data_IF_512478812180
#
_entry.id   IF_512478812180
#
_cell.length_a   1.000
_cell.length_b   1.000
_cell.length_c   1.000
_cell.angle_alpha   90.00
_cell.angle_beta   90.00
_cell.angle_gamma   90.00
#
_symmetry.space_group_name_H-M   'P 1'
#
loop_
_entity.id
_entity.type
_entity.pdbx_description
1 polymer ?
#
# COMPACT_ATOMS: atom_id res chain seq x y z
N UNK A 1 -3.79 -5.52 -25.31
CA UNK A 1 -3.12 -6.87 -25.47
C UNK A 1 -2.02 -6.58 -26.15
N UNK A 2 -0.63 -7.10 -25.83
CA UNK A 2 0.47 -7.10 -26.28
C UNK A 2 0.83 -8.12 -27.76
N UNK A 3 -0.27 -8.79 -28.09
CA UNK A 3 -0.36 -9.75 -28.95
C UNK A 3 0.36 -11.65 -28.74
N UNK A 4 0.30 -11.27 -27.32
CA UNK A 4 1.10 -13.23 -27.02
C UNK A 4 -0.04 -13.88 -27.07
N UNK A 5 -0.03 -15.21 -27.27
CA UNK A 5 -0.82 -16.16 -27.52
C UNK A 5 -1.52 -16.41 -26.55
N UNK A 6 -2.52 -16.79 -26.31
CA UNK A 6 -3.22 -17.64 -25.00
C UNK A 6 -3.20 -18.94 -24.59
N UNK A 7 -1.72 -19.11 -24.31
CA UNK A 7 -0.86 -20.70 -24.57
C UNK A 7 0.02 -20.11 -23.37
N UNK A 8 0.76 -21.72 -22.84
CA UNK A 8 1.89 -21.63 -22.03
C UNK A 8 3.31 -21.02 -23.09
N UNK A 9 3.00 -21.63 -24.42
CA UNK A 9 4.05 -20.81 -24.72
C UNK A 9 4.22 -18.95 -25.44
N UNK A 10 2.88 -18.29 -25.28
CA UNK A 10 2.79 -17.64 -24.95
C UNK A 10 2.85 -16.87 -24.07
N UNK A 11 2.30 -17.03 -22.73
CA UNK A 11 2.89 -17.22 -21.62
C UNK A 11 4.50 -16.96 -21.39
N UNK A 12 5.27 -18.26 -21.80
CA UNK A 12 6.55 -17.95 -21.43
C UNK A 12 7.11 -16.81 -22.37
N UNK A 13 6.59 -16.70 -23.59
CA UNK A 13 7.28 -15.65 -24.58
C UNK A 13 7.16 -14.36 -23.50
N UNK A 14 5.76 -13.87 -22.91
CA UNK A 14 5.47 -13.16 -22.15
C UNK A 14 6.18 -12.74 -20.92
N UNK A 15 6.67 -13.70 -20.16
CA UNK A 15 7.76 -13.34 -19.06
C UNK A 15 9.08 -13.32 -19.68
N UNK A 16 9.45 -13.58 -20.79
CA UNK A 16 10.62 -13.58 -21.18
C UNK A 16 10.92 -11.97 -21.40
N UNK A 17 9.75 -11.46 -22.71
CA UNK A 17 9.87 -10.05 -22.83
C UNK A 17 9.83 -9.05 -22.15
N UNK A 18 9.21 -9.77 -20.38
CA UNK A 18 8.99 -9.36 -19.42
C UNK A 18 7.78 -8.35 -19.53
N UNK A 19 6.89 -8.89 -20.27
CA UNK A 19 5.34 -8.27 -19.58
C UNK A 19 4.44 -8.92 -18.70
N UNK A 20 5.04 -9.99 -18.40
CA UNK A 20 4.63 -10.58 -17.51
C UNK A 20 5.56 -11.29 -16.75
N UNK A 21 5.53 -11.07 -15.44
CA UNK A 21 6.39 -11.13 -14.12
C UNK A 21 6.02 -12.29 -13.66
N UNK A 22 7.19 -13.02 -12.43
CA UNK A 22 7.07 -13.81 -11.83
C UNK A 22 7.47 -13.41 -10.32
N UNK A 23 6.66 -13.97 -9.72
CA UNK A 23 6.81 -13.77 -7.95
C UNK A 23 7.87 -14.94 -8.32
N UNK A 24 9.19 -14.25 -7.19
CA UNK A 24 10.12 -14.90 -7.30
C UNK A 24 10.54 -14.73 -5.59
N UNK A 25 11.12 -15.60 -4.60
CA UNK A 25 11.48 -15.44 -3.51
C UNK A 25 12.92 -15.51 -3.61
N UNK A 26 13.68 -14.17 -3.26
CA UNK A 26 15.16 -14.23 -3.47
C UNK A 26 15.45 -13.21 -2.11
N UNK A 27 16.69 -13.64 -1.41
CA UNK A 27 16.66 -13.04 0.07
C UNK A 27 15.99 -12.81 0.93
N UNK A 28 15.25 -13.51 1.19
CA UNK A 28 14.11 -13.40 2.25
C UNK A 28 12.93 -12.69 1.79
N UNK A 29 12.83 -12.16 0.54
CA UNK A 29 12.01 -11.08 0.08
C UNK A 29 11.53 -11.96 -1.45
N UNK A 30 9.95 -11.71 -1.64
CA UNK A 30 9.55 -11.71 -3.20
C UNK A 30 9.89 -10.78 -4.35
N UNK A 31 10.41 -10.67 -4.96
CA UNK A 31 10.52 -9.89 -6.32
C UNK A 31 10.03 -10.51 -7.85
N UNK A 32 9.79 -9.16 -8.30
CA UNK A 32 9.57 -9.54 -9.56
C UNK A 32 10.37 -9.51 -10.59
N UNK A 33 10.04 -10.74 -11.37
CA UNK A 33 11.27 -11.28 -12.02
C UNK A 33 11.02 -11.47 -13.99
N UNK A 34 11.36 -11.11 -14.53
CA UNK A 34 11.44 -11.40 -16.12
C UNK A 34 12.38 -11.92 -16.72
N UNK A 35 12.10 -12.40 -17.88
CA UNK A 35 13.37 -13.14 -18.70
C UNK A 35 13.90 -14.53 -18.69
N UNK A 36 15.06 -14.73 -18.85
CA UNK A 36 15.56 -16.19 -18.84
C UNK A 36 15.56 -16.74 -17.47
N UNK A 37 16.34 -16.16 -16.06
CA UNK A 37 16.00 -16.93 -15.00
C UNK A 37 14.12 -16.87 -14.53
N UNK A 38 13.35 -16.12 -14.72
CA UNK A 38 11.76 -16.07 -14.24
C UNK A 38 11.35 -17.37 -15.01
N UNK A 39 11.52 -17.14 -16.00
CA UNK A 39 10.78 -18.86 -17.28
C UNK A 39 11.47 -19.81 -16.72
N UNK A 40 12.79 -20.20 -16.02
CA UNK A 40 13.45 -21.53 -15.31
C UNK A 40 12.71 -21.54 -14.27
N UNK A 41 12.46 -20.78 -13.22
CA UNK A 41 11.85 -20.89 -12.24
C UNK A 41 10.71 -21.13 -12.36
N UNK A 42 9.65 -20.45 -12.96
CA UNK A 42 8.57 -20.86 -13.31
C UNK A 42 8.22 -22.01 -13.55
N UNK A 43 9.15 -23.04 -14.65
CA UNK A 43 8.89 -24.42 -15.11
C UNK A 43 9.08 -24.99 -13.95
N UNK A 44 10.78 -25.11 -13.25
CA UNK A 44 10.84 -26.12 -11.99
C UNK A 44 10.04 -25.61 -10.92
N UNK A 45 8.76 -24.79 -10.64
CA UNK A 45 7.99 -24.88 -9.85
C UNK A 45 6.26 -25.44 -10.47
N UNK A 46 6.86 -26.22 -11.69
CA UNK A 46 5.46 -26.92 -12.05
C UNK A 46 4.61 -25.86 -12.71
N UNK A 47 4.96 -24.37 -13.13
CA UNK A 47 4.25 -23.39 -13.18
C UNK A 47 3.26 -22.53 -11.91
N UNK A 48 3.24 -23.65 -10.84
CA UNK A 48 2.74 -22.96 -9.68
C UNK A 48 3.44 -21.65 -9.12
N UNK A 49 2.98 -20.63 -9.71
CA UNK A 49 3.91 -19.37 -9.30
C UNK A 49 2.51 -18.33 -9.18
N UNK A 50 2.83 -17.37 -8.42
CA UNK A 50 1.93 -15.83 -8.93
C UNK A 50 2.89 -15.56 -10.09
N UNK A 51 1.83 -15.02 -11.40
CA UNK A 51 2.23 -13.90 -11.93
C UNK A 51 1.46 -12.81 -11.78
N UNK A 52 2.02 -11.73 -12.19
CA UNK A 52 2.02 -10.47 -12.38
C UNK A 52 1.91 -9.45 -13.63
N UNK A 53 1.10 -8.48 -14.47
CA UNK A 53 0.97 -7.84 -15.74
C UNK A 53 1.68 -6.65 -15.32
N UNK A 54 1.82 -5.62 -16.36
CA UNK A 54 2.06 -4.36 -15.82
C UNK A 54 0.06 -3.80 -17.07
N UNK A 55 -0.65 -4.02 -16.40
CA UNK A 55 -1.99 -3.74 -16.52
C UNK A 55 -2.75 -2.53 -16.08
N UNK A 56 -1.85 -1.71 -15.34
CA UNK A 56 -2.31 -0.14 -14.48
C UNK A 56 -1.77 0.86 -15.32
N UNK A 57 -1.98 1.27 -16.30
CA UNK A 57 -1.82 2.33 -17.51
C UNK A 57 -1.52 3.46 -15.77
N UNK A 58 -0.62 4.57 -16.39
CA UNK A 58 -0.52 5.68 -15.75
C UNK A 58 -1.73 6.57 -15.76
N UNK A 59 -2.12 6.84 -16.77
CA UNK A 59 -3.32 7.89 -16.89
C UNK A 59 -4.78 7.61 -16.56
N UNK A 60 -5.39 6.31 -16.19
CA UNK A 60 -6.75 6.37 -15.10
C UNK A 60 -5.95 6.88 -13.65
N UNK A 61 -4.53 5.77 -13.55
CA UNK A 61 -4.11 6.39 -12.11
C UNK A 61 -4.37 7.76 -11.45
N UNK A 62 -3.63 8.35 -12.63
CA UNK A 62 -3.41 10.01 -12.04
C UNK A 62 -4.68 10.54 -12.27
N UNK A 63 -5.89 10.69 -13.27
CA UNK A 63 -7.18 10.56 -13.35
C UNK A 63 -8.07 10.71 -12.39
N UNK A 64 -7.99 9.48 -11.91
CA UNK A 64 -8.56 9.20 -10.32
C UNK A 64 -7.71 9.69 -9.21
N UNK A 65 -6.47 9.51 -9.06
CA UNK A 65 -6.16 10.08 -7.98
C UNK A 65 -6.50 11.61 -7.55
N UNK A 66 -6.51 12.62 -8.62
CA UNK A 66 -6.78 14.15 -8.74
C UNK A 66 -7.95 14.47 -8.91
N UNK A 67 -9.40 13.56 -9.02
CA UNK A 67 -10.56 14.14 -9.38
C UNK A 67 -11.04 14.49 -8.51
N UNK A 68 -11.62 15.70 -8.55
CA UNK A 68 -12.38 16.64 -7.23
C UNK A 68 -13.74 16.34 -7.55
N UNK A 69 -14.82 16.42 -6.75
CA UNK A 69 -16.52 16.92 -7.22
C UNK A 69 -16.55 18.37 -6.74
N UNK A 70 -15.52 18.83 -6.18
CA UNK A 70 -15.38 20.50 -5.84
C UNK A 70 -14.63 20.67 -4.82
N UNK A 71 -13.96 21.79 -4.85
CA UNK A 71 -12.93 22.33 -4.11
C UNK A 71 -12.41 21.52 -2.65
N UNK A 72 -13.42 21.31 -2.14
CA UNK A 72 -12.78 20.81 -1.19
C UNK A 72 -13.29 18.58 -1.15
N UNK A 73 -13.58 18.55 -1.79
CA UNK A 73 -13.82 16.99 -2.27
C UNK A 73 -13.84 16.28 -3.01
N UNK A 74 -12.92 15.30 -3.03
CA UNK A 74 -12.36 14.66 -3.70
C UNK A 74 -13.58 13.40 -4.34
N UNK A 75 -13.40 13.04 -5.76
CA UNK A 75 -13.97 11.61 -6.00
C UNK A 75 -13.71 10.60 -5.55
N UNK A 76 -11.76 10.41 -4.97
CA UNK A 76 -11.51 9.38 -4.55
C UNK A 76 -10.44 9.87 -3.35
N UNK A 77 -11.93 9.31 -2.54
CA UNK A 77 -10.54 10.11 -0.98
C UNK A 77 -9.40 9.25 -0.70
N UNK A 78 -9.21 7.83 -0.83
CA UNK A 78 -7.99 8.08 -0.20
C UNK A 78 -6.73 7.22 -1.57
N UNK A 79 -5.36 7.49 -1.44
CA UNK A 79 -4.76 6.46 -2.09
C UNK A 79 -3.82 5.46 -1.24
N UNK A 80 -3.81 4.17 -1.89
CA UNK A 80 -3.49 2.80 -1.41
C UNK A 80 -2.40 2.24 -2.31
N UNK A 81 -1.41 0.87 -1.79
CA UNK A 81 0.07 0.55 -2.47
C UNK A 81 -1.06 -0.60 -2.84
N UNK A 82 -1.84 -1.22 -2.40
CA UNK A 82 -2.00 -2.58 -2.88
C UNK A 82 -1.18 -3.57 -2.41
N UNK A 83 -0.25 -3.11 -1.49
CA UNK A 83 0.44 -3.46 -0.88
C UNK A 83 0.19 -5.46 -0.44
N UNK A 84 1.30 -6.11 -0.65
CA UNK A 84 1.01 -7.87 0.25
C UNK A 84 2.12 -8.51 -0.13
N UNK A 85 2.20 -9.74 -1.09
CA UNK A 85 3.27 -10.74 -1.13
C UNK A 85 4.55 -10.03 -1.63
N UNK A 86 4.73 -8.90 -2.41
CA UNK A 86 5.71 -7.93 -2.66
C UNK A 86 6.09 -6.94 -1.74
N UNK A 87 7.24 -6.19 -0.87
CA UNK A 87 7.39 -5.30 0.05
C UNK A 87 7.24 -4.13 -0.61
N UNK A 88 6.40 -3.44 -0.84
CA UNK A 88 6.43 -2.28 -1.91
C UNK A 88 5.13 -1.34 -1.12
N UNK A 89 5.65 -0.33 -0.53
CA UNK A 89 4.95 0.82 0.29
C UNK A 89 5.52 1.92 -0.65
N UNK A 90 4.88 2.82 -1.67
CA UNK A 90 5.14 3.33 -2.93
C UNK A 90 4.79 4.96 -2.16
N UNK A 91 3.60 4.96 -1.64
CA UNK A 91 2.65 5.92 -1.11
C UNK A 91 2.91 7.60 -0.77
N UNK A 92 4.41 7.16 -0.45
CA UNK A 92 5.32 8.69 -0.02
C UNK A 92 5.73 9.17 -1.69
N UNK A 93 6.25 8.42 -2.35
CA UNK A 93 7.11 8.31 -3.16
C UNK A 93 6.17 8.81 -4.75
N UNK A 94 5.40 8.11 -4.44
CA UNK A 94 4.08 8.45 -5.68
C UNK A 94 3.24 10.02 -5.37
N UNK A 95 2.70 9.96 -4.02
CA UNK A 95 1.74 10.67 -4.25
C UNK A 95 2.52 12.19 -3.41
N UNK A 96 4.05 12.13 -3.47
CA UNK A 96 5.24 13.34 -3.48
C UNK A 96 5.26 14.38 -4.93
N UNK A 97 5.14 13.16 -5.53
CA UNK A 97 5.75 13.33 -7.17
C UNK A 97 3.99 14.02 -7.49
N UNK A 98 3.50 13.69 -7.43
CA UNK A 98 1.84 14.79 -7.73
C UNK A 98 1.85 16.04 -7.03
N UNK A 99 1.97 15.81 -5.96
CA UNK A 99 2.91 17.45 -5.13
C UNK A 99 3.45 17.85 -6.29
N UNK A 100 4.49 17.57 -6.33
CA UNK A 100 5.27 17.99 -7.67
C UNK A 100 5.25 18.88 -8.54
N UNK A 101 4.21 17.61 -8.94
CA UNK A 101 3.74 18.17 -10.39
C UNK A 101 2.38 19.58 -9.98
N UNK A 102 2.56 20.16 -8.99
CA UNK A 102 1.43 20.90 -8.32
C UNK A 102 -0.17 19.64 -8.43
N UNK A 103 -0.13 18.91 -8.47
CA UNK A 103 -1.57 18.08 -9.35
C UNK A 103 -2.34 17.88 -7.69
N UNK A 104 -1.68 17.68 -6.52
CA UNK A 104 -2.05 17.96 -5.23
C UNK A 104 -1.19 18.59 -4.43
N UNK A 105 -1.82 19.40 -3.40
CA UNK A 105 -1.29 19.98 -2.61
C UNK A 105 -0.32 18.93 -1.12
N UNK A 106 0.04 19.91 -0.54
CA UNK A 106 0.50 18.67 0.72
C UNK A 106 -0.52 18.22 1.49
N UNK A 107 -1.38 19.23 1.75
CA UNK A 107 -2.49 18.84 2.69
C UNK A 107 -3.35 17.86 2.18
N UNK A 108 -4.06 17.91 0.61
CA UNK A 108 -4.30 16.92 -0.23
C UNK A 108 -3.72 15.75 -0.31
N UNK A 109 -2.14 15.29 -0.15
CA UNK A 109 -1.65 14.38 0.19
C UNK A 109 -1.68 13.77 1.85
N UNK A 110 -2.13 14.67 2.78
CA UNK A 110 -1.87 13.91 4.21
C UNK A 110 -3.35 13.71 4.00
N UNK A 111 -4.69 14.37 3.79
CA UNK A 111 -5.62 13.89 3.63
C UNK A 111 -6.09 12.39 3.26
N UNK A 112 -5.63 12.45 1.99
CA UNK A 112 -5.44 10.88 1.26
C UNK A 112 -4.66 9.91 1.63
N UNK A 113 -3.74 9.68 2.45
CA UNK A 113 -3.03 8.74 2.84
C UNK A 113 -2.65 8.75 4.79
N UNK A 114 -3.67 9.77 5.04
CA UNK A 114 -3.38 9.62 6.57
C UNK A 114 -4.89 10.21 6.99
N UNK A 115 -5.50 11.05 6.77
CA UNK A 115 -6.42 10.99 8.18
C UNK A 115 -7.91 10.52 7.52
N UNK A 116 -8.38 10.20 5.81
CA UNK A 116 -9.42 9.78 5.31
C UNK A 116 -9.19 8.26 5.88
N UNK A 117 -8.23 7.67 5.40
CA UNK A 117 -8.28 6.58 5.33
C UNK A 117 -8.18 6.00 7.26
N UNK A 118 -7.77 6.20 7.97
CA UNK A 118 -8.30 6.57 9.51
C UNK A 118 -9.43 6.64 9.75
N UNK A 119 -10.07 7.87 9.70
CA UNK A 119 -11.21 7.79 9.58
C UNK A 119 -12.53 6.97 8.81
N UNK A 120 -12.33 6.75 7.85
CA UNK A 120 -13.15 5.47 7.33
C UNK A 120 -13.44 4.17 7.68
N UNK A 121 -11.83 3.76 8.68
CA UNK A 121 -11.44 2.61 9.10
C UNK A 121 -12.33 2.69 10.69
N UNK A 122 -12.62 4.09 11.18
CA UNK A 122 -13.13 4.28 12.70
C UNK A 122 -11.78 4.40 13.42
N UNK A 123 -10.61 4.61 13.12
CA UNK A 123 -9.54 5.17 13.69
C UNK A 123 -9.64 6.31 14.58
N UNK A 124 -10.03 6.41 15.56
CA UNK A 124 -10.06 8.25 15.75
C UNK A 124 -8.75 8.66 16.37
N UNK A 125 -8.10 7.91 16.49
CA UNK A 125 -6.38 8.35 17.71
C UNK A 125 -5.30 8.26 16.45
N UNK A 126 -6.12 7.95 15.12
CA UNK A 126 -4.67 7.87 14.22
C UNK A 126 -5.09 8.63 13.19
N UNK A 127 -3.55 9.24 12.23
CA UNK A 127 -4.43 9.76 10.60
C UNK A 127 -4.37 11.60 11.02
N UNK A 128 -3.47 11.42 12.29
CA UNK A 128 -3.47 13.43 12.31
C UNK A 128 -2.36 13.62 13.46
N UNK A 129 -2.03 15.09 13.84
CA UNK A 129 -0.83 15.00 14.83
C UNK A 129 -1.76 16.04 15.22
N UNK A 130 -2.43 15.56 16.58
CA UNK A 130 -3.45 16.21 17.44
C UNK A 130 -3.23 15.54 19.05
N UNK A 131 -3.02 16.23 19.93
CA UNK A 131 -3.68 15.91 21.69
C UNK A 131 -4.46 14.67 21.67
N UNK A 132 -3.89 13.62 21.93
CA UNK A 132 -4.46 12.37 22.29
C UNK A 132 -4.50 11.09 20.97
N UNK A 133 -3.81 11.64 19.93
CA UNK A 133 -3.44 10.68 18.60
C UNK A 133 -2.49 10.12 18.93
N UNK A 134 -2.40 8.74 18.32
CA UNK A 134 -0.95 7.90 18.93
C UNK A 134 0.22 8.43 18.31
N UNK A 135 1.37 8.70 18.34
CA UNK A 135 2.67 9.25 18.05
C UNK A 135 2.88 7.81 16.61
N UNK A 136 2.23 8.11 15.97
CA UNK A 136 2.67 7.73 14.36
C UNK A 136 2.99 8.80 13.80
N UNK A 137 4.60 8.69 13.41
CA UNK A 137 5.00 9.63 12.68
C UNK A 137 6.22 9.21 11.57
N UNK A 138 6.00 9.55 10.15
CA UNK A 138 6.75 9.40 9.43
C UNK A 138 7.48 10.88 9.10
N UNK A 139 8.90 10.85 9.01
CA UNK A 139 9.79 12.03 8.80
C UNK A 139 10.39 11.70 7.27
N UNK A 140 10.20 12.26 6.52
CA UNK A 140 9.97 12.72 5.13
C UNK A 140 11.20 13.31 4.58
N UNK A 141 12.16 12.97 3.48
CA UNK A 141 13.05 13.91 2.55
C UNK A 141 12.10 14.44 1.65
N UNK A 142 11.76 15.50 1.60
CA UNK A 142 11.16 16.05 0.54
C UNK A 142 12.07 16.33 -0.69
N UNK A 143 13.44 16.20 -0.65
CA UNK A 143 14.03 16.28 -1.74
C UNK A 143 13.98 14.86 -2.76
N UNK A 144 14.51 13.63 -1.59
CA UNK A 144 14.51 12.42 -2.74
C UNK A 144 12.72 11.53 -1.88
N UNK A 145 12.07 12.65 -1.89
CA UNK A 145 10.59 11.67 -1.29
C UNK A 145 10.85 10.58 -0.73
N UNK A 146 11.28 10.37 -0.37
CA UNK A 146 11.64 8.84 0.68
C UNK A 146 11.87 9.23 2.56
N UNK A 147 10.65 8.05 2.68
CA UNK A 147 10.62 8.27 4.09
C UNK A 147 11.95 7.87 5.02
N UNK A 148 12.61 9.10 6.22
CA UNK A 148 14.14 8.70 6.48
C UNK A 148 13.76 8.42 8.03
N UNK A 149 12.65 8.51 8.71
CA UNK A 149 12.40 7.87 10.08
C UNK A 149 11.04 7.42 10.09
N UNK A 150 10.58 6.64 11.09
CA UNK A 150 9.59 6.20 11.16
C UNK A 150 9.26 6.23 12.63
N UNK A 151 8.10 7.11 13.45
CA UNK A 151 7.84 6.49 15.02
C UNK A 151 6.52 5.99 14.79
N UNK A 152 6.57 4.64 15.15
CA UNK A 152 4.98 3.68 15.89
C UNK A 152 4.81 4.14 17.13
N UNK A 153 3.09 4.67 17.75
CA UNK A 153 3.40 4.48 19.41
C UNK A 153 4.08 5.27 20.15
N UNK A 154 5.22 6.27 19.52
CA UNK A 154 6.39 7.09 20.14
C UNK A 154 7.30 6.64 20.35
N UNK A 155 7.80 5.13 19.52
CA UNK A 155 8.99 4.59 19.24
C UNK A 155 9.67 4.58 17.81
N UNK A 156 10.90 4.71 18.04
CA UNK A 156 11.46 5.23 16.27
C UNK A 156 12.01 3.38 16.07
N UNK A 157 10.75 2.91 15.03
CA UNK A 157 10.97 2.00 14.61
C UNK A 157 11.85 1.68 12.96
N UNK A 158 12.13 2.94 12.52
CA UNK A 158 12.85 3.25 11.63
C UNK A 158 13.68 4.13 11.56
N UNK A 159 14.98 4.23 11.25
CA UNK A 159 16.22 5.61 11.57
C UNK A 159 17.01 5.39 10.15
N UNK A 160 17.12 6.53 9.19
CA UNK A 160 17.99 6.92 8.00
C UNK A 160 17.56 5.54 6.98
N UNK A 161 16.25 5.33 6.64
CA UNK A 161 15.80 4.22 6.07
C UNK A 161 16.07 3.10 6.09
N UNK A 162 16.84 2.27 7.61
CA UNK A 162 16.80 0.93 8.06
C UNK A 162 15.49 1.04 9.04
N UNK A 163 15.29 -0.35 9.27
CA UNK A 163 14.07 -0.92 10.67
C UNK A 163 14.96 -1.03 11.43
N UNK A 164 14.61 -0.78 12.30
CA UNK A 164 15.38 -1.03 14.00
C UNK A 164 14.45 -1.24 14.82
N UNK A 165 12.86 -1.29 14.38
CA UNK A 165 12.02 -1.67 15.65
C UNK A 165 11.37 -2.80 15.08
N UNK A 166 10.69 -3.47 16.69
CA UNK A 166 10.62 -5.14 16.72
C UNK A 166 9.44 -4.77 16.97
N UNK A 167 8.74 -6.12 16.99
CA UNK A 167 7.30 -6.44 16.86
C UNK A 167 6.11 -5.39 15.95
N UNK A 168 5.25 -6.25 15.99
CA UNK A 168 3.99 -5.18 15.39
C UNK A 168 2.84 -5.57 15.65
N UNK A 169 1.80 -4.29 15.90
CA UNK A 169 0.55 -4.07 16.05
C UNK A 169 -0.43 -4.79 14.70
N UNK A 170 -1.30 -5.67 15.09
CA UNK A 170 -2.00 -5.55 13.59
C UNK A 170 -3.59 -5.02 13.65
N UNK A 171 -4.17 -4.43 13.14
CA UNK A 171 -5.20 -3.64 13.09
C UNK A 171 -6.46 -4.59 12.57
N UNK A 172 -7.69 -5.04 13.14
CA UNK A 172 -7.89 -6.24 12.89
C UNK A 172 -9.41 -6.02 13.45
N UNK A 173 -10.28 -6.79 12.61
CA UNK A 173 -12.05 -6.88 13.46
C UNK A 173 -11.74 -7.68 14.57
N UNK A 174 -13.25 -7.47 15.22
CA UNK A 174 -13.53 -8.64 16.46
C UNK A 174 -13.18 -9.89 16.37
N UNK A 175 -13.59 -10.20 14.84
CA UNK A 175 -13.77 -11.50 13.97
C UNK A 175 -12.25 -12.17 14.16
N UNK A 176 -11.30 -10.89 13.86
CA UNK A 176 -9.91 -11.53 13.15
C UNK A 176 -9.09 -11.51 14.66
N UNK A 177 -9.26 -11.19 16.13
CA UNK A 177 -8.20 -10.96 17.13
C UNK A 177 -7.83 -12.50 17.38
N UNK A 178 -9.12 -13.40 17.86
CA UNK A 178 -8.31 -14.65 17.94
C UNK A 178 -7.01 -15.16 16.95
N UNK A 179 -7.14 -14.65 15.93
CA UNK A 179 -6.24 -15.18 14.62
C UNK A 179 -4.83 -14.45 14.65
N UNK A 180 -4.86 -13.00 14.86
CA UNK A 180 -4.37 -12.34 15.59
C UNK A 180 -3.09 -12.90 16.66
N UNK A 181 -3.77 -13.17 17.91
CA UNK A 181 -3.09 -13.91 18.69
C UNK A 181 -2.92 -15.53 19.19
N UNK A 182 -3.36 -15.63 17.81
CA UNK A 182 -3.24 -17.32 17.68
C UNK A 182 -0.91 -17.16 16.95
N UNK A 183 -1.47 -16.35 16.02
CA UNK A 183 -0.11 -16.31 15.78
C UNK A 183 1.04 -15.50 16.86
N UNK A 184 1.03 -15.08 17.77
CA UNK A 184 1.65 -14.34 18.99
C UNK A 184 1.80 -12.90 18.06
N UNK A 185 0.97 -12.37 17.57
CA UNK A 185 0.93 -10.80 17.57
C UNK A 185 -0.10 -9.89 18.25
N UNK A 186 0.52 -8.42 18.10
CA UNK A 186 -0.75 -8.30 18.90
C UNK A 186 -1.80 -7.32 18.21
N UNK A 187 -2.80 -7.29 18.35
CA UNK A 187 -4.60 -6.97 17.64
C UNK A 187 -4.76 -5.84 18.32
N UNK A 188 -4.90 -4.76 17.41
CA UNK A 188 -5.39 -3.51 17.94
C UNK A 188 -7.02 -3.95 17.31
N UNK A 189 -7.98 -3.95 17.64
CA UNK A 189 -9.58 -4.44 17.74
C UNK A 189 -9.93 -3.21 17.71
N UNK A 190 -10.58 -2.94 15.92
CA UNK A 190 -11.85 -2.27 15.53
C UNK A 190 -13.02 -2.42 15.01
N UNK A 191 -13.90 -2.39 15.55
CA UNK A 191 -15.12 -3.04 14.82
C UNK A 191 -15.93 -1.71 14.01
N UNK A 192 -15.99 -1.49 12.52
CA UNK A 192 -16.37 -0.87 11.52
C UNK A 192 -17.83 -0.29 11.92
N UNK A 193 -18.53 -1.97 12.31
CA UNK A 193 -20.03 -1.26 12.50
C UNK A 193 -20.36 -0.93 13.35
N UNK A 194 -19.82 -0.06 14.84
CA UNK A 194 -19.85 1.04 15.86
C UNK A 194 -19.24 2.11 15.37
N UNK A 195 -18.83 1.89 14.04
CA UNK A 195 -17.91 3.16 14.01
C UNK A 195 -19.10 4.50 13.69
N UNK A 196 -18.71 5.59 13.68
CA UNK A 196 -19.89 6.95 12.93
C UNK A 196 -19.74 6.80 12.05
N UNK A 197 -18.70 6.18 11.21
CA UNK A 197 -18.60 6.49 9.06
C UNK A 197 -19.81 5.41 8.76
N UNK A 198 -19.90 4.19 9.56
CA UNK A 198 -20.71 3.37 8.50
C UNK A 198 -21.93 2.63 9.69
N UNK A 199 -22.39 3.26 11.08
CA UNK A 199 -23.30 3.84 10.94
C UNK A 199 -24.50 4.19 10.39
N UNK A 200 -26.06 3.60 9.87
CA UNK A 200 -26.63 3.91 9.13
C UNK A 200 -27.47 5.32 9.28
N UNK A 201 -27.06 6.33 10.64
CA UNK A 201 -27.74 6.84 10.91
C UNK A 201 -26.56 8.30 10.35
N UNK A 202 -25.65 8.23 9.81
CA UNK A 202 -24.53 9.42 9.34
C UNK A 202 -24.69 9.23 8.00
N UNK A 203 -25.64 9.50 7.36
CA UNK A 203 -25.77 9.82 5.79
C UNK A 203 -25.48 12.00 6.15
N UNK A 204 -24.88 12.51 5.36
CA UNK A 204 -25.48 14.04 5.32
C UNK A 204 -26.72 14.09 4.86
#
# INVERSE_FOLDING_TARGET
MRGFEASTAGLKAAIYDGWAQINMEAGGHVILSCGKTAVNYWLEHGTDTTVSFQVNPAEPRLRLAIARKSCSDFVIDCISTDGGGIPRNVTVEMGLSLVRLQALSIEDFVIKTSKNPARILGITDKGHLGIGADADITVVDMLTQKPRMSIANGKIIMCQGRIIGTGCYIITTPLGEAAVRNNGLSPIVIDPAITPFLSKNSRP
#
